data_IF_921215033820
#
_entry.id   IF_921215033820
#
_cell.length_a   1.000
_cell.length_b   1.000
_cell.length_c   1.000
_cell.angle_alpha   90.00
_cell.angle_beta   90.00
_cell.angle_gamma   90.00
#
_symmetry.space_group_name_H-M   'P 1'
#
loop_
_entity.id
_entity.type
_entity.pdbx_description
1 polymer ?
#
# COMPACT_ATOMS: atom_id res chain seq x y z
N UNK A 1 70.14 16.54 15.08
CA UNK A 1 69.51 16.96 13.63
C UNK A 1 68.35 16.05 13.68
N UNK A 2 67.06 15.57 14.33
CA UNK A 2 65.68 15.03 13.73
C UNK A 2 65.39 15.66 14.10
N UNK A 3 64.15 16.32 13.19
CA UNK A 3 63.05 16.88 13.49
C UNK A 3 61.74 15.60 13.31
N UNK A 4 60.81 16.10 14.48
CA UNK A 4 59.70 15.75 14.66
C UNK A 4 58.60 16.30 14.11
N UNK A 5 57.78 16.20 13.41
CA UNK A 5 56.79 16.60 12.78
C UNK A 5 55.39 16.17 13.57
N UNK A 6 54.85 16.48 14.41
CA UNK A 6 53.77 15.90 14.39
C UNK A 6 52.61 16.52 13.94
N UNK A 7 52.18 15.60 13.07
CA UNK A 7 51.01 15.18 11.99
C UNK A 7 49.17 15.42 13.09
N UNK A 8 48.78 16.99 12.78
CA UNK A 8 47.56 17.30 13.09
C UNK A 8 46.53 16.42 12.23
N UNK A 9 46.47 15.09 12.85
CA UNK A 9 44.72 14.59 11.80
C UNK A 9 43.83 14.83 12.26
N UNK A 10 42.95 16.39 11.63
CA UNK A 10 42.12 16.42 11.90
C UNK A 10 41.12 15.49 11.09
N UNK A 11 40.14 14.71 11.85
CA UNK A 11 38.97 14.17 11.90
C UNK A 11 37.61 14.61 11.70
N UNK A 12 37.55 15.14 10.42
CA UNK A 12 36.17 15.36 9.72
C UNK A 12 35.13 13.91 10.30
N UNK A 13 34.55 14.19 11.16
CA UNK A 13 33.45 13.38 11.22
C UNK A 13 31.88 13.83 10.26
N UNK A 14 32.09 13.61 9.13
CA UNK A 14 30.84 14.05 8.37
C UNK A 14 29.96 13.34 8.67
N UNK A 15 29.32 13.97 8.85
CA UNK A 15 27.78 13.92 9.82
C UNK A 15 27.32 13.04 7.90
N UNK A 16 26.87 11.62 8.65
CA UNK A 16 25.78 10.89 8.06
C UNK A 16 24.58 11.84 7.69
N UNK A 17 24.00 12.56 7.38
CA UNK A 17 22.52 13.32 6.66
C UNK A 17 22.08 11.84 6.23
N UNK A 18 21.47 11.59 6.79
CA UNK A 18 20.46 10.22 6.47
C UNK A 18 19.48 11.57 5.62
N UNK A 19 19.84 11.26 3.80
CA UNK A 19 18.56 11.53 3.71
C UNK A 19 17.23 10.89 4.20
N UNK A 20 16.43 11.55 3.76
CA UNK A 20 14.96 10.82 3.63
C UNK A 20 14.51 10.96 2.45
N UNK A 21 14.98 9.56 2.47
CA UNK A 21 14.49 9.52 0.64
C UNK A 21 13.54 8.18 0.94
N UNK A 22 12.06 8.54 1.02
CA UNK A 22 11.21 8.10 0.84
C UNK A 22 11.28 6.67 -0.09
N UNK A 23 11.21 5.44 0.13
CA UNK A 23 11.54 4.24 -0.61
C UNK A 23 9.89 3.91 -0.83
N UNK A 24 9.77 4.37 -2.08
CA UNK A 24 8.64 4.20 -3.12
C UNK A 24 8.86 2.48 -3.14
N UNK A 25 9.39 1.35 -2.91
CA UNK A 25 9.79 0.66 -3.65
C UNK A 25 9.67 -0.47 -2.19
N UNK A 26 9.25 0.03 -0.75
CA UNK A 26 9.19 -0.90 0.27
C UNK A 26 8.80 -1.91 0.30
N UNK A 27 9.77 -3.09 0.20
CA UNK A 27 9.56 -4.69 0.43
C UNK A 27 8.20 -4.56 1.19
N UNK A 28 7.28 -5.25 0.68
CA UNK A 28 5.90 -6.19 1.71
C UNK A 28 6.61 -6.48 3.25
N UNK A 29 5.80 -6.61 3.97
CA UNK A 29 6.32 -7.05 5.27
C UNK A 29 5.91 -8.65 4.93
N UNK A 30 6.20 -10.03 5.57
CA UNK A 30 6.34 -11.14 5.26
C UNK A 30 4.20 -10.97 5.39
N UNK A 31 3.90 -10.53 6.42
CA UNK A 31 2.47 -10.40 6.33
C UNK A 31 1.76 -9.80 5.37
N UNK A 32 2.14 -8.74 4.83
CA UNK A 32 1.60 -7.97 3.33
C UNK A 32 1.90 -8.71 2.53
N UNK A 33 3.18 -9.93 2.32
CA UNK A 33 3.26 -10.68 1.47
C UNK A 33 2.55 -11.81 0.79
N UNK A 34 2.12 -12.38 2.14
CA UNK A 34 0.98 -13.28 2.52
C UNK A 34 -0.40 -12.90 1.88
N UNK A 35 -0.87 -11.66 1.97
CA UNK A 35 -2.36 -10.92 1.59
C UNK A 35 -2.30 -10.80 0.08
N UNK A 36 -1.01 -10.33 -0.58
CA UNK A 36 -1.24 -10.13 -1.37
C UNK A 36 -1.33 -11.23 -3.06
N UNK A 37 0.05 -12.40 -2.06
CA UNK A 37 -0.01 -14.34 -2.87
C UNK A 37 -1.66 -14.44 -2.76
N UNK A 38 -2.10 -14.52 -1.90
CA UNK A 38 -3.87 -14.99 -1.15
C UNK A 38 -4.59 -13.99 -2.38
N UNK A 39 -4.08 -12.69 -2.80
CA UNK A 39 -4.92 -12.22 -3.75
C UNK A 39 -4.71 -12.60 -5.19
N UNK A 40 -3.75 -12.85 -5.24
CA UNK A 40 -3.27 -13.20 -6.39
C UNK A 40 -3.94 -14.96 -6.83
N UNK A 41 -3.15 -15.59 -6.09
CA UNK A 41 -3.86 -16.94 -6.24
C UNK A 41 -5.87 -16.87 -6.40
N UNK A 42 -6.15 -16.25 -5.82
CA UNK A 42 -7.75 -16.09 -5.82
C UNK A 42 -7.87 -15.04 -7.31
N UNK A 43 -7.53 -14.45 -7.54
CA UNK A 43 -7.50 -13.92 -9.37
C UNK A 43 -7.44 -14.91 -10.07
N UNK A 44 -6.34 -16.04 -10.39
CA UNK A 44 -6.07 -16.76 -10.77
C UNK A 44 -7.09 -17.92 -10.84
N UNK A 45 -7.16 -18.24 -9.87
CA UNK A 45 -8.43 -19.21 -9.58
C UNK A 45 -9.95 -18.22 -10.14
N UNK A 46 -10.34 -17.65 -10.44
CA UNK A 46 -11.32 -16.55 -11.02
C UNK A 46 -12.12 -16.31 -9.41
N UNK A 47 -11.88 -16.87 -8.67
CA UNK A 47 -13.06 -16.90 -6.91
C UNK A 47 -13.76 -15.50 -7.34
N UNK A 48 -14.90 -15.88 -6.87
CA UNK A 48 -15.75 -14.95 -6.55
C UNK A 48 -16.58 -15.04 -5.65
N UNK A 49 -16.58 -13.60 -4.74
CA UNK A 49 -17.16 -13.72 -3.37
C UNK A 49 -18.45 -12.81 -3.41
N UNK A 50 -19.82 -13.12 -2.76
CA UNK A 50 -20.95 -12.54 -2.98
C UNK A 50 -20.69 -11.23 -2.09
N UNK A 51 -21.17 -10.25 -2.59
CA UNK A 51 -21.15 -9.02 -2.17
C UNK A 51 -20.01 -7.93 -2.84
N UNK A 52 -19.55 -6.88 -1.70
CA UNK A 52 -18.97 -5.54 -2.44
C UNK A 52 -17.45 -5.69 -2.63
N UNK A 53 -16.76 -4.78 -3.29
CA UNK A 53 -15.79 -4.87 -3.28
C UNK A 53 -14.76 -5.12 -1.72
N UNK A 54 -15.25 -4.49 -0.76
CA UNK A 54 -15.35 -5.19 0.39
C UNK A 54 -15.24 -6.12 0.95
N UNK A 55 -15.94 -7.12 0.86
CA UNK A 55 -16.34 -8.50 1.07
C UNK A 55 -15.19 -9.42 0.45
N UNK A 56 -14.62 -9.03 -1.00
CA UNK A 56 -13.63 -9.75 -1.27
C UNK A 56 -12.09 -9.23 -0.60
N UNK A 57 -12.42 -7.95 0.02
CA UNK A 57 -11.13 -8.30 0.01
C UNK A 57 -10.86 -8.68 1.60
N UNK A 58 -11.41 -8.52 2.76
CA UNK A 58 -12.05 -9.28 3.84
C UNK A 58 -11.90 -10.52 3.51
N UNK A 59 -12.25 -10.93 2.29
CA UNK A 59 -11.81 -12.61 2.50
C UNK A 59 -10.68 -13.17 1.79
N UNK A 60 -9.60 -12.00 1.33
CA UNK A 60 -8.47 -11.95 1.23
C UNK A 60 -7.51 -11.88 2.34
N UNK A 61 -7.76 -11.29 2.78
CA UNK A 61 -7.03 -10.49 4.66
C UNK A 61 -6.99 -11.90 5.16
N UNK A 62 -8.73 -12.75 5.24
CA UNK A 62 -8.57 -13.61 6.18
C UNK A 62 -8.23 -14.94 5.47
N UNK A 63 -8.07 -14.81 4.52
CA UNK A 63 -7.64 -16.18 4.17
C UNK A 63 -5.75 -16.29 3.96
N UNK A 64 -4.94 -15.14 3.87
CA UNK A 64 -3.93 -15.02 4.24
C UNK A 64 -3.24 -15.36 5.73
N UNK A 65 -4.00 -15.43 6.37
CA UNK A 65 -4.35 -16.22 8.00
C UNK A 65 -4.42 -14.49 8.90
N UNK A 66 -5.04 -13.39 8.51
CA UNK A 66 -5.16 -11.98 8.78
C UNK A 66 -6.53 -11.41 9.56
N UNK A 67 -6.46 -12.23 10.74
CA UNK A 67 -8.26 -11.72 11.23
C UNK A 67 -8.50 -10.48 11.37
N UNK A 68 -9.51 -9.81 11.62
CA UNK A 68 -9.61 -8.81 11.88
C UNK A 68 -8.61 -8.28 13.28
N UNK A 69 -8.95 -8.38 14.22
CA UNK A 69 -7.82 -7.79 15.28
C UNK A 69 -6.60 -7.80 14.69
N UNK A 70 -5.81 -8.16 13.81
CA UNK A 70 -5.14 -8.38 13.13
C UNK A 70 -4.36 -7.09 12.04
N UNK A 71 -5.56 -6.47 12.29
CA UNK A 71 -5.55 -5.42 11.01
C UNK A 71 -5.86 -4.30 12.00
N UNK A 72 -4.72 -2.86 11.63
CA UNK A 72 -4.78 -1.93 11.87
C UNK A 72 -4.87 -0.88 11.35
N UNK A 73 -6.06 0.17 11.44
CA UNK A 73 -6.46 1.64 10.81
C UNK A 73 -5.16 2.02 10.65
N UNK A 74 -4.24 2.35 9.65
CA UNK A 74 -2.61 3.40 9.76
C UNK A 74 -3.47 4.84 8.94
N UNK A 75 -4.50 5.00 7.97
CA UNK A 75 -4.96 6.64 8.38
C UNK A 75 -6.21 6.32 8.25
N UNK A 76 -7.11 7.40 8.27
CA UNK A 76 -8.94 7.50 8.64
C UNK A 76 -9.33 8.90 8.41
N UNK A 77 -10.12 9.42 7.71
CA UNK A 77 -10.95 10.07 7.38
C UNK A 77 -12.46 10.72 6.83
N UNK A 78 -12.35 11.58 6.82
CA UNK A 78 -14.01 11.68 5.85
C UNK A 78 -13.69 11.37 4.57
N UNK A 79 -14.94 11.04 3.82
CA UNK A 79 -14.57 10.73 2.65
C UNK A 79 -14.47 12.06 1.72
N UNK A 80 -14.88 13.00 1.96
CA UNK A 80 -14.24 14.37 1.35
C UNK A 80 -12.83 15.10 2.34
N UNK A 81 -12.00 14.22 3.05
CA UNK A 81 -10.79 14.70 3.29
C UNK A 81 -10.70 14.81 4.97
N UNK A 82 -9.57 15.21 5.08
CA UNK A 82 -8.11 15.55 4.52
C UNK A 82 -7.73 13.84 3.83
N UNK A 83 -6.80 13.71 2.88
CA UNK A 83 -6.60 12.60 2.32
C UNK A 83 -5.29 12.20 2.39
N UNK A 84 -5.20 10.79 2.65
CA UNK A 84 -3.79 10.60 3.07
C UNK A 84 -2.16 10.86 1.90
N UNK A 85 -1.23 11.26 3.24
CA UNK A 85 -0.18 11.17 2.25
C UNK A 85 0.33 10.29 2.48
N UNK A 86 0.26 9.78 -0.12
CA UNK A 86 0.70 8.84 -0.81
C UNK A 86 1.81 8.24 -0.04
N UNK A 87 2.85 8.81 0.59
CA UNK A 87 4.02 8.63 1.08
C UNK A 87 3.71 7.28 1.97
N UNK A 88 1.99 7.37 2.44
CA UNK A 88 2.44 6.10 3.61
C UNK A 88 1.55 4.92 3.14
N UNK A 89 0.97 5.18 1.68
CA UNK A 89 0.66 3.84 1.32
C UNK A 89 1.65 2.89 1.09
N UNK A 90 1.87 1.46 1.74
CA UNK A 90 2.67 0.40 1.32
C UNK A 90 2.03 -0.91 0.53
N UNK A 91 2.70 -1.91 -0.08
CA UNK A 91 2.45 -2.94 -0.17
C UNK A 91 1.68 -3.76 0.57
N UNK A 92 0.46 -4.63 0.42
CA UNK A 92 -1.04 -4.97 0.77
C UNK A 92 -1.95 -4.03 1.83
N UNK A 93 -1.50 -2.64 1.52
CA UNK A 93 -2.55 -1.54 2.15
C UNK A 93 -3.57 -2.22 1.98
N UNK A 94 -5.26 -1.81 2.57
CA UNK A 94 -6.39 -2.10 1.94
C UNK A 94 -6.82 -0.41 1.96
N UNK A 95 -7.31 -0.32 0.72
CA UNK A 95 -7.21 1.67 0.25
C UNK A 95 -8.84 1.39 0.01
N UNK A 96 -9.56 2.44 0.89
CA UNK A 96 -10.72 3.01 0.34
C UNK A 96 -10.39 4.09 0.27
N UNK A 97 -11.33 4.78 -1.16
CA UNK A 97 -10.61 5.78 -2.08
C UNK A 97 -11.83 5.89 -2.98
N UNK A 98 -11.90 7.44 -3.67
CA UNK A 98 -12.92 8.15 -4.47
C UNK A 98 -11.97 7.49 -6.24
N UNK A 99 -12.95 6.65 -6.28
CA UNK A 99 -12.25 7.01 -8.20
C UNK A 99 -12.65 8.01 -8.84
N UNK A 100 -11.95 9.07 -8.66
CA UNK A 100 -11.98 10.12 -10.33
C UNK A 100 -12.59 9.82 -11.34
N UNK A 101 -11.97 8.57 -11.90
CA UNK A 101 -12.44 8.31 -13.12
C UNK A 101 -13.88 7.58 -13.24
N UNK A 102 -14.47 7.84 -12.44
CA UNK A 102 -15.62 6.94 -12.62
C UNK A 102 -17.02 7.79 -11.50
N UNK A 103 -16.80 9.34 -11.82
CA UNK A 103 -17.81 9.86 -11.11
C UNK A 103 -17.47 9.82 -9.16
N UNK A 104 -15.99 9.76 -9.17
CA UNK A 104 -15.72 9.54 -7.63
C UNK A 104 -16.59 8.76 -7.03
N UNK A 105 -16.88 7.42 -7.38
CA UNK A 105 -17.42 6.55 -7.02
C UNK A 105 -16.64 6.24 -5.68
N UNK A 106 -17.01 5.40 -4.40
CA UNK A 106 -16.16 4.88 -3.26
C UNK A 106 -15.94 3.69 -3.96
N UNK A 107 -14.69 3.09 -3.41
CA UNK A 107 -14.20 2.31 -4.31
C UNK A 107 -12.83 1.53 -2.85
N UNK A 108 -12.94 -0.17 -2.68
CA UNK A 108 -11.49 -0.26 -2.08
C UNK A 108 -10.69 -1.49 -2.61
N UNK A 109 -9.78 -1.25 -2.40
CA UNK A 109 -8.90 -2.21 -3.14
C UNK A 109 -7.62 -2.65 -2.41
N UNK A 110 -6.94 -3.81 -2.90
CA UNK A 110 -5.47 -3.75 -2.10
C UNK A 110 -4.04 -3.37 -2.70
N UNK A 111 -3.53 -2.21 -2.60
CA UNK A 111 -2.28 -1.25 -3.16
C UNK A 111 -1.26 -2.90 -3.14
N UNK A 112 -0.77 -2.80 -4.66
CA UNK A 112 0.21 -3.99 -4.79
C UNK A 112 1.75 -3.07 -5.20
N UNK A 113 1.29 -1.53 -5.66
CA UNK A 113 2.96 -0.63 -6.15
C UNK A 113 2.42 0.41 -6.93
N UNK A 114 3.32 1.24 -6.79
CA UNK A 114 3.22 2.24 -7.70
C UNK A 114 3.79 2.22 -9.26
N UNK A 115 2.66 2.76 -10.13
CA UNK A 115 3.44 2.70 -11.58
C UNK A 115 3.73 3.89 -12.08
N UNK A 116 3.10 4.71 -11.45
CA UNK A 116 3.69 6.30 -12.16
C UNK A 116 3.94 7.18 -9.99
N UNK A 117 4.85 7.70 -9.55
CA UNK A 117 4.64 8.30 -8.10
C UNK A 117 3.97 9.60 -8.51
N UNK A 118 4.91 10.29 -9.33
CA UNK A 118 4.61 11.60 -10.11
C UNK A 118 3.04 11.57 -10.07
N UNK A 119 2.59 10.77 -11.44
CA UNK A 119 1.32 11.34 -11.08
C UNK A 119 0.07 10.62 -10.38
N UNK A 120 0.42 9.76 -8.88
CA UNK A 120 0.07 8.75 -8.09
C UNK A 120 -0.92 7.55 -8.80
N UNK A 121 -0.34 7.34 -10.10
CA UNK A 121 -1.05 6.16 -10.50
C UNK A 121 -0.57 4.66 -10.03
N UNK A 122 -1.53 3.77 -9.29
CA UNK A 122 -0.78 2.63 -8.83
C UNK A 122 -1.69 1.58 -9.37
N UNK A 123 -0.91 -0.07 -9.37
CA UNK A 123 -1.63 -0.90 -9.70
C UNK A 123 -1.97 -1.43 -8.21
N UNK A 124 -3.64 -1.94 -8.57
CA UNK A 124 -4.24 -2.35 -7.38
C UNK A 124 -4.76 -3.59 -7.72
N UNK A 125 -5.15 -4.46 -6.64
CA UNK A 125 -5.90 -5.70 -6.58
C UNK A 125 -7.14 -5.02 -6.30
N UNK A 126 -8.20 -5.16 -7.46
CA UNK A 126 -9.72 -4.79 -7.25
C UNK A 126 -10.68 -5.54 -7.89
N UNK A 127 -11.72 -5.64 -6.81
CA UNK A 127 -12.79 -6.58 -7.11
C UNK A 127 -13.46 -5.58 -7.03
N UNK A 128 -14.61 -5.81 -8.76
CA UNK A 128 -16.18 -5.04 -8.79
C UNK A 128 -17.10 -5.49 -7.95
N UNK A 129 -17.74 -6.39 -7.15
CA UNK A 129 -18.24 -6.72 -6.38
C UNK A 129 -19.96 -6.44 -7.14
N UNK A 130 -20.71 -6.51 -6.14
CA UNK A 130 -22.19 -6.35 -6.39
C UNK A 130 -22.91 -7.23 -7.28
N UNK A 131 -23.24 -8.50 -7.26
CA UNK A 131 -23.48 -9.36 -8.47
C UNK A 131 -23.08 -9.35 -9.43
N UNK A 132 -22.09 -8.93 -9.96
CA UNK A 132 -21.24 -8.98 -11.14
C UNK A 132 -20.47 -10.19 -11.06
N UNK A 133 -20.77 -10.94 -11.78
CA UNK A 133 -20.01 -12.28 -12.17
C UNK A 133 -18.45 -12.46 -12.78
N UNK A 134 -17.79 -10.82 -12.57
CA UNK A 134 -16.49 -11.06 -12.95
C UNK A 134 -15.93 -11.12 -11.79
N UNK A 135 -14.63 -12.13 -12.30
CA UNK A 135 -13.49 -12.06 -10.98
C UNK A 135 -12.73 -10.88 -11.13
N UNK A 136 -11.84 -10.64 -10.04
CA UNK A 136 -10.66 -9.43 -9.33
C UNK A 136 -10.04 -9.58 -10.63
N UNK A 137 -9.16 -8.69 -10.96
CA UNK A 137 -8.48 -7.86 -11.50
C UNK A 137 -7.24 -7.04 -11.03
N UNK A 138 -5.89 -7.21 -11.65
CA UNK A 138 -5.14 -5.55 -11.58
C UNK A 138 -5.54 -4.90 -12.50
N UNK A 139 -5.65 -3.76 -11.28
CA UNK A 139 -6.11 -2.31 -12.37
C UNK A 139 -5.36 -0.93 -11.98
N UNK A 140 -5.08 -0.05 -12.93
CA UNK A 140 -4.48 0.56 -12.62
C UNK A 140 -5.47 1.90 -11.85
N UNK A 141 -5.02 2.61 -10.88
CA UNK A 141 -6.10 3.66 -10.17
C UNK A 141 -5.13 5.07 -9.93
N UNK A 142 -5.61 6.14 -9.83
CA UNK A 142 -5.02 7.52 -9.53
C UNK A 142 -5.57 7.68 -7.90
N UNK A 143 -4.86 7.87 -6.90
CA UNK A 143 -4.80 7.73 -5.89
C UNK A 143 -4.74 9.14 -5.30
N UNK A 144 -5.26 10.06 -5.32
CA UNK A 144 -5.47 11.17 -5.13
C UNK A 144 -6.36 11.40 -4.06
N UNK A 145 -7.40 10.60 -4.00
CA UNK A 145 -8.51 10.77 -3.20
C UNK A 145 -8.69 9.41 -2.37
N UNK A 146 -7.80 9.26 -1.43
CA UNK A 146 -7.60 8.11 -0.86
C UNK A 146 -7.69 8.56 1.14
N UNK A 147 -8.92 7.88 1.50
CA UNK A 147 -9.37 8.64 3.03
C UNK A 147 -9.38 7.61 4.45
N UNK A 148 -9.04 6.00 3.85
CA UNK A 148 -8.98 5.01 4.78
C UNK A 148 -7.63 4.15 4.51
N UNK A 149 -7.07 3.30 5.20
CA UNK A 149 -5.68 3.08 5.24
C UNK A 149 -6.03 1.63 6.39
N UNK A 150 -6.27 0.51 6.09
CA UNK A 150 -6.49 -0.89 6.92
C UNK A 150 -5.03 -1.38 6.32
N UNK A 151 -4.07 -1.72 7.88
CA UNK A 151 -2.69 -2.67 7.10
C UNK A 151 -2.60 -4.04 8.16
N UNK A 152 -2.23 -5.04 7.75
CA UNK A 152 -1.82 -5.80 8.22
C UNK A 152 -0.87 -5.80 9.29
N UNK A 153 -1.05 -6.08 10.89
CA UNK A 153 0.41 -5.81 11.86
C UNK A 153 1.01 -7.10 11.84
N UNK A 154 2.15 -7.48 11.90
CA UNK A 154 3.32 -8.05 12.03
C UNK A 154 3.40 -9.00 13.66
#
# INVERSE_FOLDING_TARGET
>A
MKSLSIIFMLIWISGCSQKNSVDINTEPTPSAWKVLNTGEHMIRKKVLVRGSCWDYIDCIYTKAGCSRSQRKTVFKSRKQGPYVDVKKIRPGDWLYFLNGSYHNSEHSAIFVKWIDFKHKTARMLSYQGEGKRKPARYKNYVLKKVYHIMRTQN
#
